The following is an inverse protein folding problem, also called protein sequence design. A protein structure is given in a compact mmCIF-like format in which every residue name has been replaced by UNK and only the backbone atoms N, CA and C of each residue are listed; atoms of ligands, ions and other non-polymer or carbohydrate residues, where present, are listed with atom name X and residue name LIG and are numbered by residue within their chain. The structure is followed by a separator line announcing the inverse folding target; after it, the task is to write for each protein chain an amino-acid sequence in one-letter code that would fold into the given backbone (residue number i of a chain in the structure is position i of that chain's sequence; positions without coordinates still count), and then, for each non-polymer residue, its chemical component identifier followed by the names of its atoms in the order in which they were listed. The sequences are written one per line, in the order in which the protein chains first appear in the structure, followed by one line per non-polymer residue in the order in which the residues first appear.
data_IF_899633974274
#
_entry.id   IF_899633974274
#
_cell.length_a   1.000
_cell.length_b   1.000
_cell.length_c   1.000
_cell.angle_alpha   90.00
_cell.angle_beta   90.00
_cell.angle_gamma   90.00
#
_symmetry.space_group_name_H-M   'P 1'
#
loop_
_entity.id
_entity.type
_entity.pdbx_description
1 polymer ?
#
# COMPACT_ATOMS: atom_id res chain seq x y z
N UNK A 1 40.47 -0.65 11.32
CA UNK A 1 40.05 -1.00 10.04
C UNK A 1 38.29 -1.50 10.13
N UNK A 2 37.82 -0.56 9.12
CA UNK A 2 36.03 -1.07 9.27
C UNK A 2 36.36 -2.68 8.37
N UNK A 3 35.69 -3.77 9.23
CA UNK A 3 35.87 -4.99 8.42
C UNK A 3 35.40 -5.39 7.43
N UNK A 4 35.86 -6.01 6.25
CA UNK A 4 35.42 -6.05 5.04
C UNK A 4 34.24 -6.98 5.07
N UNK A 5 34.01 -7.89 6.12
CA UNK A 5 32.95 -8.61 6.18
C UNK A 5 32.24 -7.96 7.12
N UNK A 6 31.96 -7.02 7.78
CA UNK A 6 31.07 -6.30 8.39
C UNK A 6 29.94 -5.32 6.89
N UNK A 7 31.05 -4.88 6.43
CA UNK A 7 30.39 -3.89 4.89
C UNK A 7 29.54 -4.88 4.37
N UNK A 8 30.10 -6.06 3.68
CA UNK A 8 29.55 -7.40 2.82
C UNK A 8 28.05 -7.27 4.04
N UNK A 9 28.11 -7.74 5.29
CA UNK A 9 26.82 -7.95 5.88
C UNK A 9 25.92 -6.45 5.68
N UNK A 10 25.79 -5.83 5.78
CA UNK A 10 25.36 -4.57 5.82
C UNK A 10 24.64 -4.37 4.16
N UNK A 11 25.70 -4.43 3.21
CA UNK A 11 25.11 -4.72 1.97
C UNK A 11 24.24 -5.81 1.70
N UNK A 12 24.33 -6.64 2.21
CA UNK A 12 23.49 -7.79 2.20
C UNK A 12 21.89 -7.37 2.58
N UNK A 13 22.23 -7.59 3.69
CA UNK A 13 20.87 -6.13 5.00
C UNK A 13 20.07 -5.37 3.94
N UNK A 14 20.65 -4.66 3.08
CA UNK A 14 20.17 -3.58 2.65
C UNK A 14 19.47 -4.01 1.09
N UNK A 15 20.10 -4.63 0.71
CA UNK A 15 19.24 -5.83 -0.25
C UNK A 15 17.83 -5.85 0.03
N UNK A 16 18.15 -6.82 0.84
CA UNK A 16 17.00 -7.39 1.81
C UNK A 16 15.89 -6.71 1.73
N UNK A 17 16.28 -5.54 2.20
CA UNK A 17 15.59 -4.33 3.22
C UNK A 17 14.72 -3.76 1.88
N UNK A 18 15.74 -3.03 0.35
CA UNK A 18 15.22 -2.87 -0.44
C UNK A 18 14.36 -4.27 -1.02
N UNK A 19 14.14 -4.88 -1.52
CA UNK A 19 13.34 -6.23 -1.89
C UNK A 19 12.67 -6.59 -1.18
N UNK A 20 12.30 -6.07 0.36
CA UNK A 20 11.32 -6.38 0.67
C UNK A 20 10.14 -4.77 0.53
N UNK A 21 10.94 -3.78 0.92
CA UNK A 21 9.94 -2.49 0.48
C UNK A 21 9.62 -2.79 -0.95
N UNK A 22 9.94 -2.88 -1.87
CA UNK A 22 9.61 -2.81 -3.58
C UNK A 22 8.07 -3.83 -3.34
N UNK A 23 8.43 -5.02 -2.33
CA UNK A 23 7.28 -5.69 -3.13
C UNK A 23 6.09 -5.11 -2.23
N UNK A 24 6.63 -5.02 -0.93
CA UNK A 24 4.98 -3.82 -0.15
C UNK A 24 4.65 -2.94 -0.81
N UNK A 25 5.60 -2.20 -2.05
CA UNK A 25 5.13 -0.91 -2.35
C UNK A 25 3.95 -1.70 -3.37
N UNK A 26 4.27 -2.36 -4.03
CA UNK A 26 3.65 -3.05 -5.30
C UNK A 26 2.42 -3.64 -4.87
N UNK A 27 2.33 -4.49 -3.59
CA UNK A 27 0.91 -4.50 -3.17
C UNK A 27 0.30 -4.21 -2.89
N UNK A 28 0.65 -2.47 -2.43
CA UNK A 28 -0.03 -1.12 -2.18
C UNK A 28 -0.92 -0.73 -3.49
N UNK A 29 0.04 -0.54 -4.45
CA UNK A 29 0.09 -0.25 -6.16
C UNK A 29 -1.34 -1.41 -6.74
N UNK A 30 -1.08 -2.98 -6.45
CA UNK A 30 -1.63 -3.78 -7.23
C UNK A 30 -3.29 -3.64 -6.22
N UNK A 31 -3.51 -3.27 -5.22
CA UNK A 31 -4.84 -3.18 -4.45
C UNK A 31 -5.26 -2.34 -4.35
N UNK A 32 -4.57 -0.68 -4.83
CA UNK A 32 -5.48 0.14 -5.51
C UNK A 32 -5.40 0.25 -7.11
N UNK A 33 -5.12 -0.25 -7.52
CA UNK A 33 -5.41 -0.52 -9.08
C UNK A 33 -6.60 -1.65 -8.80
N UNK A 34 -6.68 -2.37 -8.34
CA UNK A 34 -7.88 -3.60 -8.16
C UNK A 34 -9.21 -2.53 -7.51
N UNK A 35 -8.88 -1.86 -6.30
CA UNK A 35 -9.91 -0.74 -5.74
C UNK A 35 -10.68 0.28 -6.94
N UNK A 36 -9.68 0.79 -8.31
CA UNK A 36 -9.94 1.11 -8.92
C UNK A 36 -11.14 0.77 -9.93
N UNK A 37 -10.32 -0.21 -10.61
CA UNK A 37 -11.31 -1.36 -11.61
C UNK A 37 -12.21 -2.11 -10.71
N UNK A 38 -12.79 -1.90 -9.45
CA UNK A 38 -13.73 -1.97 -8.73
C UNK A 38 -14.57 -1.28 -8.24
N UNK A 39 -14.38 -0.07 -8.64
CA UNK A 39 -15.10 1.18 -9.14
C UNK A 39 -15.60 1.20 -10.64
N UNK A 40 -14.60 1.11 -11.17
CA UNK A 40 -15.40 1.09 -12.22
C UNK A 40 -16.19 0.17 -12.43
N UNK A 41 -16.26 -0.90 -12.26
CA UNK A 41 -17.76 -1.87 -12.14
C UNK A 41 -19.00 -1.92 -11.89
N UNK A 42 -18.91 -0.93 -10.61
CA UNK A 42 -20.22 -0.06 -9.77
C UNK A 42 -20.59 -1.44 -9.25
N UNK A 43 -20.09 -2.19 -8.62
CA UNK A 43 -20.41 -3.39 -7.77
C UNK A 43 -20.38 -3.17 -6.14
N UNK A 44 -20.97 -3.16 -5.58
CA UNK A 44 -20.88 -2.36 -3.89
C UNK A 44 -20.12 -3.45 -3.20
N UNK A 45 -20.50 -4.40 -3.62
CA UNK A 45 -19.69 -5.54 -2.67
C UNK A 45 -18.26 -5.71 -3.09
N UNK A 46 -17.86 -5.74 -4.44
CA UNK A 46 -16.54 -5.58 -4.82
C UNK A 46 -15.90 -4.48 -4.61
N UNK A 47 -16.05 -3.35 -4.89
CA UNK A 47 -15.90 -2.24 -4.57
C UNK A 47 -15.25 -1.98 -2.63
N UNK A 48 -16.51 -2.47 -1.74
CA UNK A 48 -16.34 -2.76 -0.34
C UNK A 48 -14.87 -3.96 -0.43
N UNK A 49 -14.73 -4.91 -0.84
CA UNK A 49 -13.38 -6.09 -0.14
C UNK A 49 -12.48 -5.16 -1.05
N UNK A 50 -12.61 -4.99 -2.73
CA UNK A 50 -11.34 -3.98 -2.73
C UNK A 50 -10.97 -2.96 -1.56
N UNK A 51 -11.89 -2.38 -1.50
CA UNK A 51 -11.40 -0.74 0.19
C UNK A 51 -10.32 -1.34 1.01
N UNK A 52 -11.11 -2.69 1.41
CA UNK A 52 -10.67 -3.00 2.40
C UNK A 52 -9.37 -3.67 2.26
N UNK A 53 -8.86 -4.32 1.32
CA UNK A 53 -7.60 -4.89 1.13
C UNK A 53 -6.83 -4.04 0.97
N UNK A 54 -6.98 -2.69 0.54
CA UNK A 54 -6.36 -1.88 0.21
C UNK A 54 -6.00 -1.00 1.22
N UNK A 55 -6.44 -1.00 1.86
CA UNK A 55 -6.36 -0.20 3.27
C UNK A 55 -5.51 -0.94 4.63
N UNK A 56 -5.94 -2.13 4.27
CA UNK A 56 -5.18 -3.73 4.80
C UNK A 56 -3.26 -3.49 4.56
N UNK A 57 -3.04 -3.44 3.14
CA UNK A 57 -1.82 -3.05 2.38
C UNK A 57 -1.47 -1.79 2.84
N UNK A 58 -2.07 -1.39 3.10
CA UNK A 58 -1.80 0.25 3.41
C UNK A 58 -0.99 0.18 5.00
N UNK A 59 -2.15 -0.31 5.87
CA UNK A 59 -1.67 -0.45 7.07
C UNK A 59 -0.18 -1.57 7.45
N UNK A 60 -0.53 -2.41 6.74
CA UNK A 60 0.07 -2.89 7.27
C UNK A 60 1.80 -2.79 6.57
N UNK A 61 1.90 -1.63 5.06
CA UNK A 61 2.96 -1.41 5.02
C UNK A 61 3.51 -0.31 6.23
N UNK A 62 2.45 0.97 6.75
CA UNK A 62 2.77 1.43 7.42
C UNK A 62 3.65 0.67 9.36
N UNK A 63 3.01 -0.10 9.43
CA UNK A 63 3.60 -0.97 10.53
C UNK A 63 4.82 -1.58 10.32
N UNK A 64 5.00 -1.69 9.20
CA UNK A 64 6.11 -2.30 8.82
C UNK A 64 7.49 -0.95 8.68
N UNK A 65 6.40 -0.42 8.73
CA UNK A 65 8.05 0.97 8.84
C UNK A 65 8.12 1.48 7.25
N UNK A 66 7.37 0.69 5.84
CA UNK A 66 8.34 0.87 4.59
C UNK A 66 7.43 2.44 4.07
N UNK A 67 6.32 2.54 4.90
CA UNK A 67 5.92 4.01 4.52
C UNK A 67 5.58 4.63 6.06
N UNK A 68 5.84 6.25 5.51
CA UNK A 68 5.48 6.71 7.25
C UNK A 68 4.39 6.64 7.77
N UNK A 69 4.06 6.97 8.93
CA UNK A 69 2.36 6.67 8.86
C UNK A 69 1.20 7.91 8.77
N UNK A 70 1.48 9.38 7.68
CA UNK A 70 1.44 9.77 7.27
C UNK A 70 1.31 9.94 5.77
N UNK A 71 2.32 9.68 5.17
CA UNK A 71 1.84 8.87 3.88
C UNK A 71 0.82 7.68 3.77
N UNK A 72 0.54 7.01 4.69
CA UNK A 72 -0.39 5.91 4.94
C UNK A 72 -1.80 6.53 5.14
N UNK A 73 -2.01 7.39 5.95
CA UNK A 73 -2.98 8.39 6.12
C UNK A 73 -3.74 9.00 4.70
N UNK A 74 -2.80 9.45 4.20
CA UNK A 74 -2.93 10.68 3.23
C UNK A 74 -3.75 9.15 2.18
N UNK A 75 -3.09 8.65 1.79
CA UNK A 75 -3.64 6.92 0.81
C UNK A 75 -4.47 6.38 1.17
N UNK A 76 -4.69 6.56 2.59
CA UNK A 76 -6.26 5.83 3.14
C UNK A 76 -7.25 6.85 2.63
N UNK A 77 -6.90 8.61 2.78
CA UNK A 77 -7.85 9.43 3.07
C UNK A 77 -8.44 9.58 1.43
N UNK A 78 -7.61 9.65 0.44
CA UNK A 78 -7.77 9.66 -1.13
C UNK A 78 -8.77 8.40 -1.51
N UNK A 79 -8.34 6.98 -0.47
CA UNK A 79 -9.53 5.95 -0.93
C UNK A 79 -10.86 6.12 -0.61
N UNK A 80 -11.22 6.86 0.80
CA UNK A 80 -12.15 7.26 1.07
C UNK A 80 -13.13 8.08 0.17
N UNK A 81 -12.12 9.07 0.26
CA UNK A 81 -13.13 10.09 -0.74
C UNK A 81 -12.95 9.78 -2.17
N UNK A 82 -12.57 8.84 -2.84
CA UNK A 82 -13.02 8.23 -4.05
C UNK A 82 -14.39 7.32 -3.85
N UNK A 83 -14.45 6.91 -2.77
CA UNK A 83 -15.59 5.88 -2.02
C UNK A 83 -16.68 7.11 -2.10
N UNK A 84 -16.25 7.93 -1.18
CA UNK A 84 -17.33 9.03 -0.40
C UNK A 84 -18.25 9.64 -2.60
N UNK A 85 -17.39 10.07 -3.00
CA UNK A 85 -17.66 10.48 -4.44
C UNK A 85 -18.56 9.60 -4.92
N UNK A 86 -18.45 8.54 -5.15
CA UNK A 86 -19.15 7.40 -5.64
C UNK A 86 -20.40 7.34 -4.91
N UNK A 87 -20.70 7.52 -3.61
CA UNK A 87 -21.66 7.19 -2.91
C UNK A 87 -22.62 8.24 -3.45
N UNK A 88 -21.87 9.60 -3.22
CA UNK A 88 -22.67 11.11 -4.20
C UNK A 88 -23.21 10.95 -5.41
N UNK A 89 -22.25 10.39 -6.31
CA UNK A 89 -23.08 9.67 -7.14
C UNK A 89 -24.23 8.89 -7.72
N UNK A 90 -24.00 7.93 -6.44
CA UNK A 90 -25.16 6.78 -6.81
C UNK A 90 -26.54 6.99 -5.84
N UNK A 91 -26.44 8.37 -5.16
CA UNK A 91 -27.48 8.35 -4.78
C UNK A 91 -27.78 9.93 -5.20
#
# INVERSE_FOLDING_TARGET
MPNIASAKKRVRQTIKRTRRNQLVKSQIRYSVKKFGEALKSADPEAIKIALKNAIKAIDKAASKCVIHKNTAARKKSALYRRMAELNISAS
#
